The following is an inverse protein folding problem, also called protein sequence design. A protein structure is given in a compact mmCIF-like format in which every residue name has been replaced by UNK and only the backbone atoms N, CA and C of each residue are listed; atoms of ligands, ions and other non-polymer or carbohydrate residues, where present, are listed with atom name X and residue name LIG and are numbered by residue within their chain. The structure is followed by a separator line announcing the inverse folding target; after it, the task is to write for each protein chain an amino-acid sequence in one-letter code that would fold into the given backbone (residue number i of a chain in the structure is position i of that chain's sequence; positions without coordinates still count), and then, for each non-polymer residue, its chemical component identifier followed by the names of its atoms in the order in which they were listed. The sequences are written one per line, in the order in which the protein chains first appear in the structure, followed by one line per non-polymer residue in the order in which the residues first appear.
data_IF_298373053148
#
_entry.id   IF_298373053148
#
_cell.length_a   1.000
_cell.length_b   1.000
_cell.length_c   1.000
_cell.angle_alpha   90.00
_cell.angle_beta   90.00
_cell.angle_gamma   90.00
#
_symmetry.space_group_name_H-M   'P 1'
#
loop_
_entity.id
_entity.type
_entity.pdbx_description
1 polymer ?
#
# COMPACT_ATOMS: atom_id res chain seq x y z
N UNK A 1 -17.60 -18.41 8.96
CA UNK A 1 -16.23 -17.10 8.74
C UNK A 1 -15.51 -17.45 7.73
N UNK A 2 -14.95 -16.88 6.85
CA UNK A 2 -13.63 -17.49 5.86
C UNK A 2 -12.49 -17.15 6.92
N UNK A 3 -11.63 -18.00 6.73
CA UNK A 3 -10.47 -17.85 7.50
C UNK A 3 -9.46 -16.96 6.60
N UNK A 4 -9.01 -16.02 7.67
CA UNK A 4 -8.60 -14.55 7.03
C UNK A 4 -7.27 -14.77 6.33
N UNK A 5 -7.12 -14.04 5.33
CA UNK A 5 -6.31 -13.79 4.25
C UNK A 5 -5.94 -13.13 3.76
N UNK A 6 -4.68 -12.62 3.59
CA UNK A 6 -3.80 -11.40 3.73
C UNK A 6 -2.98 -11.41 2.21
N UNK A 7 -2.99 -10.61 0.72
CA UNK A 7 -2.62 -9.99 0.05
C UNK A 7 -1.93 -8.82 0.04
N UNK A 8 -0.40 -8.88 0.05
CA UNK A 8 -0.29 -7.46 0.49
C UNK A 8 0.73 -7.57 -1.52
N UNK A 9 0.17 -6.31 -1.79
CA UNK A 9 1.19 -5.90 -2.93
C UNK A 9 1.77 -4.72 -2.68
N UNK A 10 2.59 -5.00 -3.59
CA UNK A 10 4.28 -3.97 -3.41
C UNK A 10 3.94 -3.63 -5.07
N UNK A 11 3.62 -2.23 -5.01
CA UNK A 11 3.70 -1.04 -6.24
C UNK A 11 4.68 -0.45 -6.60
N UNK A 12 5.11 -0.63 -7.60
CA UNK A 12 6.49 -0.27 -8.32
C UNK A 12 6.92 1.19 -7.96
N UNK A 13 7.82 2.00 -6.88
CA UNK A 13 7.72 2.94 -6.75
C UNK A 13 9.32 3.42 -6.79
N UNK A 14 10.04 4.34 -6.67
CA UNK A 14 11.92 4.72 -6.87
C UNK A 14 12.22 3.63 -6.15
N UNK A 15 13.21 3.22 -6.34
CA UNK A 15 14.18 1.96 -5.60
C UNK A 15 14.43 2.27 -4.49
N UNK A 16 13.92 1.92 -3.52
CA UNK A 16 13.92 1.42 -2.22
C UNK A 16 13.25 -0.08 -1.80
N UNK A 17 13.97 -0.93 -1.33
CA UNK A 17 13.15 -1.91 -0.36
C UNK A 17 12.28 -1.95 0.45
N UNK A 18 11.31 -2.53 -0.24
CA UNK A 18 9.59 -2.63 0.50
C UNK A 18 9.76 -3.67 1.88
N UNK A 19 10.27 -2.86 2.79
CA UNK A 19 10.67 -3.06 3.92
C UNK A 19 9.22 -3.09 4.82
N UNK A 20 8.23 -2.26 4.29
CA UNK A 20 7.06 -2.31 5.26
C UNK A 20 6.67 -3.84 4.90
N UNK A 21 6.04 -3.59 3.50
CA UNK A 21 5.45 -5.03 3.68
C UNK A 21 6.17 -6.30 4.23
N UNK A 22 7.47 -6.39 4.16
CA UNK A 22 7.87 -7.70 4.54
C UNK A 22 7.97 -7.51 6.22
N UNK A 23 7.71 -6.32 6.39
CA UNK A 23 8.19 -6.05 8.47
C UNK A 23 6.45 -6.64 8.73
N UNK A 24 5.30 -6.22 7.93
CA UNK A 24 4.28 -6.08 8.46
C UNK A 24 3.69 -8.00 8.66
N UNK A 25 4.57 -8.59 7.03
CA UNK A 25 4.21 -9.97 7.38
C UNK A 25 4.86 -10.70 7.84
N UNK A 26 6.23 -10.33 8.35
CA UNK A 26 7.05 -11.24 9.30
C UNK A 26 6.09 -10.68 10.58
N UNK A 27 5.69 -9.51 10.95
CA UNK A 27 4.53 -9.22 12.62
C UNK A 27 3.59 -10.38 12.64
N UNK A 28 2.93 -10.10 11.82
CA UNK A 28 1.64 -11.21 11.60
C UNK A 28 2.19 -12.89 11.49
N UNK A 29 3.28 -13.22 10.83
CA UNK A 29 3.17 -14.46 10.72
C UNK A 29 3.87 -15.12 12.38
N UNK A 30 4.32 -13.98 13.06
CA UNK A 30 4.92 -14.40 14.30
C UNK A 30 3.52 -14.43 15.67
N UNK A 31 3.34 -13.32 15.24
CA UNK A 31 1.62 -13.49 16.07
C UNK A 31 0.45 -13.78 15.95
N UNK A 32 -0.27 -14.47 14.76
CA UNK A 32 -0.88 -14.78 13.70
C UNK A 32 -0.51 -15.85 12.78
N UNK A 33 0.17 -17.19 12.91
CA UNK A 33 0.86 -18.15 12.40
C UNK A 33 -0.57 -18.80 11.31
N UNK A 34 -1.85 -18.53 11.68
CA UNK A 34 -2.86 -19.32 11.29
C UNK A 34 -3.18 -18.18 9.49
N UNK A 35 -2.80 -17.11 9.87
CA UNK A 35 -3.02 -16.46 8.76
C UNK A 35 -2.26 -16.78 7.60
N UNK A 36 -3.35 -17.11 6.35
CA UNK A 36 -2.59 -17.00 5.29
C UNK A 36 -2.03 -15.88 4.22
N UNK A 37 -0.66 -15.82 3.89
CA UNK A 37 0.08 -14.72 3.55
C UNK A 37 0.35 -14.80 2.23
N UNK A 38 0.16 -13.93 1.39
CA UNK A 38 0.88 -13.89 0.22
C UNK A 38 1.15 -12.62 0.06
N UNK A 39 2.97 -12.26 -1.12
CA UNK A 39 3.05 -11.13 -1.02
C UNK A 39 3.45 -10.96 -2.24
N UNK A 40 2.80 -10.39 -3.66
CA UNK A 40 2.74 -9.47 -4.54
C UNK A 40 3.82 -8.93 -5.20
N UNK A 41 4.46 -8.98 -5.43
CA UNK A 41 5.57 -7.87 -6.29
C UNK A 41 5.22 -7.61 -7.67
N UNK A 42 4.89 -5.90 -7.77
CA UNK A 42 4.34 -5.84 -8.96
C UNK A 42 5.95 -4.74 -9.91
N UNK A 43 6.67 -4.61 -8.98
CA UNK A 43 7.97 -4.10 -9.86
C UNK A 43 8.41 -4.07 -10.63
N UNK A 44 8.72 -5.94 -10.93
CA UNK A 44 9.30 -6.31 -12.13
C UNK A 44 8.04 -7.09 -13.44
N UNK A 45 7.21 -6.36 -13.03
CA UNK A 45 6.15 -6.51 -14.04
C UNK A 45 5.75 -5.69 -14.84
N UNK A 46 5.86 -5.36 -16.38
CA UNK A 46 5.54 -4.53 -17.19
C UNK A 46 3.89 -3.90 -17.12
N UNK A 47 4.05 -2.36 -17.33
CA UNK A 47 2.24 -2.08 -16.95
C UNK A 47 1.25 -2.28 -17.12
N UNK A 48 1.57 -2.90 -18.69
CA UNK A 48 0.31 -2.94 -19.41
C UNK A 48 -0.40 -4.83 -18.36
N UNK A 49 0.55 -5.30 -17.80
CA UNK A 49 0.40 -6.04 -17.32
C UNK A 49 -0.09 -6.68 -16.10
N UNK A 50 0.31 -5.74 -15.21
CA UNK A 50 0.03 -5.37 -13.58
C UNK A 50 -1.48 -5.66 -13.19
N UNK A 51 -2.59 -5.60 -13.78
CA UNK A 51 -3.83 -5.65 -13.19
C UNK A 51 -4.44 -7.23 -13.99
N UNK A 52 -4.03 -7.98 -14.79
CA UNK A 52 -4.47 -8.60 -14.80
C UNK A 52 -3.98 -10.07 -13.82
N UNK A 53 -2.28 -9.65 -14.07
CA UNK A 53 -0.93 -10.30 -13.12
C UNK A 53 -1.78 -10.21 -11.61
N UNK A 54 -2.33 -8.86 -10.95
CA UNK A 54 -3.61 -8.75 -9.55
C UNK A 54 -4.32 -9.72 -10.08
N UNK A 55 -4.97 -9.31 -10.79
CA UNK A 55 -7.03 -10.41 -11.04
C UNK A 55 -6.17 -11.91 -10.61
N UNK A 56 -5.29 -11.98 -11.72
CA UNK A 56 -4.97 -13.93 -11.47
C UNK A 56 -4.35 -14.08 -10.50
N UNK A 57 -3.75 -13.32 -9.03
CA UNK A 57 -3.26 -13.18 -7.82
C UNK A 57 -4.54 -13.75 -7.01
N UNK A 58 -5.52 -12.20 -7.07
CA UNK A 58 -6.70 -12.57 -6.62
C UNK A 58 -7.74 -13.87 -6.44
N UNK A 59 -7.66 -14.45 -7.53
CA UNK A 59 -8.47 -15.73 -7.96
C UNK A 59 -7.52 -16.46 -7.35
N UNK A 60 -6.40 -17.09 -7.76
CA UNK A 60 -5.62 -17.96 -7.03
C UNK A 60 -5.75 -18.39 -5.52
N UNK A 61 -5.29 -16.82 -5.38
CA UNK A 61 -5.29 -17.07 -3.29
C UNK A 61 -6.47 -16.26 -2.60
N UNK A 62 -7.22 -16.13 -3.45
CA UNK A 62 -8.68 -16.03 -2.56
C UNK A 62 -8.38 -14.97 -1.27
N UNK A 63 -7.99 -14.07 -1.67
CA UNK A 63 -7.86 -13.21 -0.12
C UNK A 63 -8.95 -12.73 0.54
N UNK A 64 -9.40 -12.13 1.41
CA UNK A 64 -9.98 -11.73 2.41
C UNK A 64 -9.51 -10.34 2.50
N UNK A 65 -8.12 -10.01 2.34
CA UNK A 65 -7.56 -8.63 2.52
C UNK A 65 -6.90 -8.35 1.32
N UNK A 66 -6.59 -7.58 1.06
CA UNK A 66 -5.28 -6.78 0.32
C UNK A 66 -5.52 -5.63 0.39
N UNK A 67 -3.74 -5.63 0.60
CA UNK A 67 -2.86 -4.61 1.55
C UNK A 67 -1.86 -4.08 0.10
N UNK A 68 -2.34 -2.73 -0.06
CA UNK A 68 -1.42 -2.23 -0.95
C UNK A 68 0.20 -1.52 -0.35
N UNK A 69 0.95 -1.29 -0.78
CA UNK A 69 2.11 -0.98 0.26
C UNK A 69 2.26 0.56 -0.74
N UNK A 70 1.56 1.70 0.25
CA UNK A 70 1.87 2.91 -0.71
C UNK A 70 2.96 3.75 0.05
N UNK A 71 3.65 3.63 -0.90
CA UNK A 71 5.25 4.19 -0.43
C UNK A 71 5.67 5.71 -0.60
N UNK A 72 4.69 6.26 -2.33
CA UNK A 72 4.82 7.50 -2.38
C UNK A 72 3.67 8.92 -1.91
N UNK A 73 3.71 8.44 -0.53
CA UNK A 73 2.80 9.60 0.54
C UNK A 73 4.15 10.67 0.36
N UNK A 74 5.37 10.93 -0.79
CA UNK A 74 5.61 12.26 -0.55
C UNK A 74 4.55 13.41 -0.69
N UNK A 75 3.58 13.02 0.20
CA UNK A 75 2.85 14.60 0.13
C UNK A 75 3.36 15.92 0.50
N UNK A 76 4.25 16.35 -1.18
CA UNK A 76 4.94 17.61 -0.98
C UNK A 76 5.78 17.88 0.81
N UNK A 77 6.45 16.85 1.46
CA UNK A 77 7.06 17.11 2.27
C UNK A 77 7.74 18.59 2.38
N UNK A 78 7.79 20.31 2.40
CA UNK A 78 8.63 20.68 1.88
C UNK A 78 10.21 20.56 2.49
N UNK A 79 10.96 20.69 1.99
CA UNK A 79 12.68 20.84 2.41
C UNK A 79 12.54 21.34 3.45
N UNK A 80 11.85 21.08 4.69
CA UNK A 80 11.70 21.39 6.26
C UNK A 80 13.20 20.97 6.70
N UNK A 81 13.99 22.52 7.16
CA UNK A 81 14.80 22.24 7.96
C UNK A 81 14.76 21.30 9.23
N UNK A 82 15.78 20.58 9.92
CA UNK A 82 14.74 20.11 10.75
C UNK A 82 14.57 20.29 12.31
N UNK A 83 14.78 21.92 12.46
CA UNK A 83 14.41 23.02 13.05
C UNK A 83 12.87 22.99 13.61
N UNK A 84 11.97 22.74 12.79
CA UNK A 84 10.38 22.89 11.99
C UNK A 84 9.86 21.84 12.25
N UNK A 85 9.67 20.58 12.66
CA UNK A 85 9.17 19.08 12.57
C UNK A 85 8.13 19.26 13.36
N UNK A 86 8.36 20.05 14.52
CA UNK A 86 7.23 19.84 15.72
C UNK A 86 5.96 20.60 15.51
N UNK A 87 5.71 21.69 14.67
CA UNK A 87 4.85 22.65 14.19
C UNK A 87 4.11 22.10 13.14
N UNK A 88 4.62 21.34 12.27
CA UNK A 88 4.07 20.26 11.04
C UNK A 88 3.23 19.15 11.61
N UNK A 89 3.92 18.25 12.42
CA UNK A 89 3.52 17.12 12.78
C UNK A 89 1.74 17.73 13.56
N UNK A 90 1.33 19.10 14.15
CA UNK A 90 0.70 19.57 14.77
C UNK A 90 -0.51 19.43 13.70
N UNK A 91 -0.05 19.44 12.57
CA UNK A 91 -0.81 20.31 11.20
C UNK A 91 -0.99 19.05 9.96
N UNK A 92 -0.67 17.87 10.22
CA UNK A 92 -0.72 16.41 9.34
C UNK A 92 -1.86 15.83 8.91
N UNK A 93 -2.91 15.83 10.22
CA UNK A 93 -4.34 15.76 9.96
C UNK A 93 -5.18 16.14 8.75
N UNK A 94 -4.80 17.51 8.63
CA UNK A 94 -6.17 17.98 7.27
C UNK A 94 -5.19 17.40 6.34
N UNK A 95 -4.23 17.80 5.92
CA UNK A 95 -3.77 17.47 5.01
C UNK A 95 -3.97 15.85 3.60
N UNK A 96 -3.51 15.08 4.39
CA UNK A 96 -3.83 13.91 4.81
C UNK A 96 -5.38 13.52 3.83
N UNK A 97 -6.55 14.07 4.83
CA UNK A 97 -7.73 13.59 4.57
C UNK A 97 -8.29 14.29 3.35
N UNK A 98 -7.80 15.57 2.63
CA UNK A 98 -7.98 16.24 1.63
C UNK A 98 -7.42 14.88 0.56
N UNK A 99 -6.36 14.87 0.38
CA UNK A 99 -5.50 13.72 -0.47
C UNK A 99 -5.89 12.52 -0.78
N UNK A 100 -6.56 12.04 0.27
CA UNK A 100 -7.37 10.60 0.19
C UNK A 100 -8.71 11.02 -0.66
N UNK A 101 -9.33 11.96 -0.29
CA UNK A 101 -10.69 12.69 -0.97
C UNK A 101 -10.40 12.74 -2.31
N UNK A 102 -9.57 13.29 -2.48
CA UNK A 102 -8.99 13.69 -4.32
C UNK A 102 -9.01 12.27 -4.85
N UNK A 103 -7.95 11.18 -4.69
CA UNK A 103 -7.88 9.89 -5.19
C UNK A 103 -9.05 8.68 -5.32
N UNK A 104 -10.26 9.26 -4.39
CA UNK A 104 -11.06 8.69 -4.18
C UNK A 104 -12.12 9.18 -5.56
N UNK A 105 -11.80 10.20 -5.52
CA UNK A 105 -12.65 11.17 -7.16
C UNK A 105 -12.10 10.42 -8.23
N UNK A 106 -10.79 10.76 -8.44
CA UNK A 106 -10.06 10.46 -9.37
C UNK A 106 -10.12 8.33 -10.13
N UNK A 107 -10.48 7.71 -8.73
CA UNK A 107 -10.69 6.88 -9.24
C UNK A 107 -12.02 6.13 -9.37
N UNK A 108 -12.96 6.99 -8.73
CA UNK A 108 -13.87 6.47 -9.64
C UNK A 108 -14.69 7.24 -11.01
N UNK A 109 -13.62 8.30 -11.23
CA UNK A 109 -13.45 8.72 -12.90
C UNK A 109 -12.99 7.84 -13.73
N UNK A 110 -12.45 6.74 -13.14
CA UNK A 110 -11.48 5.51 -14.79
C UNK A 110 -12.73 4.49 -14.55
N UNK A 111 -13.87 4.24 -13.55
CA UNK A 111 -14.92 3.53 -13.83
C UNK A 111 -16.05 3.27 -14.27
N UNK A 112 -16.49 4.81 -15.15
CA UNK A 112 -17.55 5.10 -16.05
C UNK A 112 -17.30 4.49 -17.22
#
# INVERSE_FOLDING_TARGET
MQDPRILYVVIPTKQIYPLGSVSMANYIHRHLPEVAQEILDLSPIPEGERTATLDAAIERFSPTIVAFSWRDMTVHAPKIPLGRIADDVKNYDANAAAAFKDFMLLSSASFG
#
